data_IF_414825807554
#
_entry.id   IF_414825807554
#
_cell.length_a   1.000
_cell.length_b   1.000
_cell.length_c   1.000
_cell.angle_alpha   90.00
_cell.angle_beta   90.00
_cell.angle_gamma   90.00
#
_symmetry.space_group_name_H-M   'P 1'
#
loop_
_entity.id
_entity.type
_entity.pdbx_description
1 polymer ?
#
# COMPACT_ATOMS: atom_id res chain seq x y z
N UNK A 1 5.48 2.59 21.30
CA UNK A 1 5.33 3.39 20.26
C UNK A 1 3.60 3.00 19.66
N UNK A 2 3.02 3.63 19.82
CA UNK A 2 1.64 3.46 19.25
C UNK A 2 1.75 3.74 17.51
N UNK A 3 1.98 2.53 16.72
CA UNK A 3 1.60 2.64 16.01
C UNK A 3 0.19 2.57 15.04
N UNK A 4 -0.01 3.65 15.06
CA UNK A 4 -1.15 3.94 14.28
C UNK A 4 -1.28 3.15 12.61
N UNK A 5 -1.96 1.74 12.25
CA UNK A 5 -2.40 1.58 11.23
C UNK A 5 -2.83 2.19 10.13
N UNK A 6 -2.38 2.97 9.34
CA UNK A 6 -2.66 3.86 8.48
C UNK A 6 -2.95 2.76 7.03
N UNK A 7 -3.94 3.19 6.51
CA UNK A 7 -4.72 2.20 5.31
C UNK A 7 -5.10 3.27 4.31
N UNK A 8 -4.08 3.53 3.11
CA UNK A 8 -4.92 4.42 2.13
C UNK A 8 -5.53 3.72 1.33
N UNK A 9 -7.28 4.06 0.85
CA UNK A 9 -8.03 3.71 -0.39
C UNK A 9 -8.54 4.48 -1.10
N UNK A 10 -7.90 4.08 -2.27
CA UNK A 10 -8.39 4.63 -3.31
C UNK A 10 -9.07 3.92 -4.31
N UNK A 11 -10.14 4.47 -4.78
CA UNK A 11 -11.40 3.51 -5.43
C UNK A 11 -11.14 4.06 -7.04
N UNK A 12 -11.19 3.06 -7.75
CA UNK A 12 -11.15 3.90 -9.27
C UNK A 12 -12.00 2.40 -9.88
N UNK A 13 -12.36 3.09 -10.60
CA UNK A 13 -13.75 2.35 -11.29
C UNK A 13 -14.31 1.40 -10.02
N UNK A 14 -13.91 0.23 -10.61
CA UNK A 14 -14.61 -0.79 -9.99
C UNK A 14 -13.63 -1.52 -9.10
N UNK A 15 -12.54 -1.26 -9.44
CA UNK A 15 -11.50 -1.55 -8.47
C UNK A 15 -10.75 -0.66 -7.33
N UNK A 16 -10.33 -1.50 -6.31
CA UNK A 16 -10.12 -0.90 -5.09
C UNK A 16 -8.18 -0.49 -4.72
N UNK A 17 -7.76 -0.30 -4.52
CA UNK A 17 -6.77 0.15 -4.48
C UNK A 17 -6.39 0.49 -3.18
N UNK A 18 -5.56 -0.14 -1.57
CA UNK A 18 -4.98 -0.30 -0.67
C UNK A 18 -3.64 -0.61 -0.33
N UNK A 19 -3.59 0.62 0.54
CA UNK A 19 -1.60 0.47 1.07
C UNK A 19 -1.88 0.32 2.62
N UNK A 20 -1.42 -0.40 2.69
CA UNK A 20 -1.32 -0.95 4.03
C UNK A 20 0.41 -1.18 5.11
N UNK A 21 0.39 -0.44 6.18
CA UNK A 21 1.52 -0.54 6.94
C UNK A 21 1.70 -1.73 7.90
N UNK A 22 2.65 -2.45 7.28
CA UNK A 22 2.98 -3.54 8.27
C UNK A 22 3.81 -3.52 9.32
N UNK A 23 2.92 -3.47 11.06
CA UNK A 23 3.63 -3.14 11.74
C UNK A 23 4.73 -3.92 12.88
N UNK A 24 4.71 -4.90 12.13
CA UNK A 24 4.74 -6.70 12.56
C UNK A 24 6.59 -6.44 11.92
N UNK A 25 6.04 -5.85 11.39
CA UNK A 25 7.97 -5.75 10.55
C UNK A 25 8.66 -4.58 10.95
N UNK A 26 10.17 -4.71 11.61
CA UNK A 26 10.99 -3.96 11.99
C UNK A 26 11.24 -3.07 10.39
N UNK A 27 10.95 -1.66 10.22
CA UNK A 27 10.97 -1.20 9.04
C UNK A 27 9.82 -0.77 8.62
N UNK A 28 9.08 0.24 8.67
CA UNK A 28 7.88 0.40 8.05
C UNK A 28 7.87 -0.14 6.94
N UNK A 29 6.84 -1.31 6.68
CA UNK A 29 7.06 -1.72 5.09
C UNK A 29 5.73 -1.67 4.92
N UNK A 30 5.46 -0.93 3.53
CA UNK A 30 4.35 -0.94 3.00
C UNK A 30 3.80 -1.64 1.61
N UNK A 31 3.06 -2.05 1.76
CA UNK A 31 2.21 -3.04 1.02
C UNK A 31 1.37 -2.46 0.35
N UNK A 32 1.19 -2.56 -1.10
CA UNK A 32 0.26 -1.88 -1.78
C UNK A 32 -0.74 -3.64 -2.48
N UNK A 33 -1.39 -3.61 -2.28
CA UNK A 33 -2.83 -4.11 -2.53
C UNK A 33 -3.69 -3.68 -3.47
N UNK A 34 -4.14 -4.34 -4.65
CA UNK A 34 -5.01 -4.45 -5.60
C UNK A 34 -6.41 -5.27 -5.86
N UNK A 35 -7.55 -5.08 -5.30
CA UNK A 35 -8.92 -5.97 -5.06
C UNK A 35 -8.11 -6.81 -4.14
N UNK A 36 -7.56 -6.43 -2.44
CA UNK A 36 -7.18 -7.53 -1.87
C UNK A 36 -6.02 -8.25 -1.92
N UNK A 37 -4.95 -8.18 -2.78
CA UNK A 37 -4.17 -8.94 -3.97
C UNK A 37 -3.00 -8.02 -3.37
N UNK A 38 -1.68 -8.44 -2.84
CA UNK A 38 -0.47 -7.83 -2.89
C UNK A 38 0.47 -7.97 -4.53
N UNK A 39 0.04 -6.68 -4.57
CA UNK A 39 1.26 -6.37 -5.92
C UNK A 39 2.48 -5.74 -5.87
N UNK A 40 2.68 -5.04 -4.57
CA UNK A 40 3.75 -3.99 -4.45
C UNK A 40 4.32 -3.63 -3.16
N UNK A 41 5.39 -3.83 -2.79
CA UNK A 41 6.00 -4.03 -1.65
C UNK A 41 6.76 -2.78 -1.10
N UNK A 42 7.13 -1.61 -0.53
CA UNK A 42 8.69 -0.97 -0.53
C UNK A 42 8.57 -0.56 1.08
N UNK A 43 9.68 0.61 1.34
CA UNK A 43 10.03 0.71 2.76
C UNK A 43 9.44 2.16 2.85
N UNK A 44 8.63 2.85 1.93
CA UNK A 44 8.36 4.22 1.72
C UNK A 44 6.96 3.85 1.08
N UNK A 45 6.03 4.34 1.73
CA UNK A 45 4.50 4.97 1.02
C UNK A 45 4.81 5.36 -0.24
N UNK A 46 5.52 6.16 -1.02
CA UNK A 46 5.33 7.15 -1.68
C UNK A 46 6.22 5.84 -3.02
N UNK A 47 7.02 5.25 -2.85
CA UNK A 47 7.69 4.01 -3.55
C UNK A 47 6.38 3.28 -4.68
N UNK A 48 5.68 2.93 -3.22
CA UNK A 48 4.29 1.85 -3.07
C UNK A 48 3.43 2.70 -4.45
N UNK A 49 3.46 3.94 -3.69
CA UNK A 49 2.23 4.90 -4.42
C UNK A 49 2.47 5.05 -6.01
N UNK A 50 4.20 5.32 -6.30
CA UNK A 50 4.24 5.42 -7.32
C UNK A 50 4.93 4.06 -8.26
N UNK A 51 4.75 2.79 -7.85
CA UNK A 51 4.98 1.87 -8.47
C UNK A 51 3.24 1.22 -8.61
N UNK A 52 2.23 1.18 -7.74
CA UNK A 52 0.82 0.94 -8.20
C UNK A 52 0.72 1.82 -9.10
N UNK A 53 0.62 3.29 -9.21
CA UNK A 53 0.30 3.98 -10.43
C UNK A 53 0.57 3.94 -11.86
N UNK A 54 2.27 3.47 -11.42
CA UNK A 54 3.26 2.98 -12.77
C UNK A 54 2.46 1.55 -13.28
N UNK A 55 1.68 1.04 -12.73
CA UNK A 55 1.05 -0.65 -13.02
C UNK A 55 0.16 -0.75 -13.35
N UNK A 56 -0.63 0.15 -13.07
CA UNK A 56 -1.98 0.81 -12.84
C UNK A 56 -3.12 1.69 -13.36
N UNK A 57 -2.01 2.69 -13.71
CA UNK A 57 -1.99 3.83 -14.03
C UNK A 57 -2.26 4.09 -15.36
#
# INVERSE_FOLDING_TARGET
>A
MTGQDYKIIIHRGERTITIVVDPCVANDRFIGLVDGVEVATAEDPSMVMAKLLSDWG
#
